data_IF_188083747420
#
_entry.id   IF_188083747420
#
_cell.length_a   1.000
_cell.length_b   1.000
_cell.length_c   1.000
_cell.angle_alpha   90.00
_cell.angle_beta   90.00
_cell.angle_gamma   90.00
#
_symmetry.space_group_name_H-M   'P 1'
#
loop_
_entity.id
_entity.type
_entity.pdbx_description
1 polymer ?
#
# COMPACT_ATOMS: atom_id res chain seq x y z
N UNK A 1 -43.41 -2.67 -44.90
CA UNK A 1 -42.94 -2.55 -46.59
C UNK A 1 -42.21 -1.41 -46.97
N UNK A 2 -41.35 -1.06 -47.52
CA UNK A 2 -39.97 -2.05 -47.41
C UNK A 2 -39.16 -0.45 -47.73
N UNK A 3 -37.53 -0.84 -47.16
CA UNK A 3 -36.63 -1.72 -47.64
C UNK A 3 -36.04 -1.02 -48.82
N UNK A 4 -34.40 -0.51 -48.32
CA UNK A 4 -33.40 -1.38 -48.90
C UNK A 4 -32.75 -0.42 -49.71
N UNK A 5 -30.98 -0.88 -49.28
CA UNK A 5 -29.56 -0.79 -49.96
C UNK A 5 -29.00 0.62 -50.75
N UNK A 6 -27.70 1.18 -50.53
CA UNK A 6 -26.76 0.53 -50.75
C UNK A 6 -25.33 0.54 -49.90
N UNK A 7 -24.73 -0.49 -49.73
CA UNK A 7 -23.39 -0.41 -49.44
C UNK A 7 -22.44 -0.29 -50.08
N UNK A 8 -21.03 0.11 -49.95
CA UNK A 8 -19.91 0.38 -50.58
C UNK A 8 -18.84 0.33 -49.68
N UNK A 9 -18.09 -1.06 -50.07
CA UNK A 9 -17.12 -1.18 -49.50
C UNK A 9 -15.29 -0.17 -49.51
N UNK A 10 -14.98 0.14 -48.46
CA UNK A 10 -13.39 0.63 -48.63
C UNK A 10 -12.61 -0.34 -47.95
N UNK A 11 -11.64 -0.90 -48.47
CA UNK A 11 -10.55 -1.92 -47.76
C UNK A 11 -10.00 -1.20 -47.00
N UNK A 12 -10.04 -1.88 -45.67
CA UNK A 12 -8.88 -1.78 -44.44
C UNK A 12 -7.41 -2.24 -44.85
N UNK A 13 -6.63 -1.48 -44.96
CA UNK A 13 -5.65 -1.64 -45.56
C UNK A 13 -4.65 -2.70 -44.16
N UNK A 14 -4.07 -4.21 -44.11
CA UNK A 14 -3.58 -4.43 -43.38
C UNK A 14 -2.33 -4.25 -43.76
N UNK A 15 -1.69 -3.55 -42.95
CA UNK A 15 -0.12 -3.43 -42.44
C UNK A 15 0.19 -4.23 -40.99
N UNK A 16 0.28 -5.65 -41.21
CA UNK A 16 0.85 -6.37 -40.23
C UNK A 16 2.18 -5.38 -40.80
N UNK A 17 2.66 -5.78 -39.05
CA UNK A 17 4.46 -5.33 -39.13
C UNK A 17 5.02 -6.59 -38.97
N UNK A 18 6.11 -6.71 -39.84
CA UNK A 18 6.76 -7.77 -40.66
C UNK A 18 7.50 -8.92 -39.05
N UNK A 19 7.58 -10.06 -39.10
CA UNK A 19 7.79 -10.90 -38.33
C UNK A 19 9.18 -10.84 -37.78
N UNK A 20 10.22 -9.66 -38.14
CA UNK A 20 11.40 -10.28 -37.48
C UNK A 20 11.89 -8.74 -36.77
N UNK A 21 10.84 -7.78 -36.03
CA UNK A 21 11.17 -6.70 -35.08
C UNK A 21 10.93 -6.99 -33.73
N UNK A 22 10.70 -8.67 -33.08
CA UNK A 22 10.19 -9.34 -32.01
C UNK A 22 11.53 -10.00 -31.58
N UNK A 23 13.00 -9.76 -31.71
CA UNK A 23 13.74 -10.20 -31.10
C UNK A 23 14.34 -9.27 -30.13
N UNK A 24 13.79 -8.46 -29.83
CA UNK A 24 14.42 -7.31 -28.50
C UNK A 24 13.30 -7.56 -27.33
N UNK A 25 12.38 -8.30 -27.18
CA UNK A 25 11.96 -8.71 -25.61
C UNK A 25 12.94 -9.01 -24.51
N UNK A 26 13.18 -8.20 -23.44
CA UNK A 26 13.83 -8.74 -22.30
C UNK A 26 13.48 -9.86 -21.71
N UNK A 27 14.23 -11.17 -21.75
CA UNK A 27 13.65 -12.27 -21.51
C UNK A 27 13.35 -12.53 -19.75
N UNK A 28 12.38 -12.42 -19.12
CA UNK A 28 12.29 -12.35 -17.56
C UNK A 28 13.09 -13.98 -17.05
N UNK A 29 13.93 -14.98 -18.05
CA UNK A 29 14.21 -16.33 -17.81
C UNK A 29 15.89 -15.98 -17.05
N UNK A 30 16.66 -14.74 -17.15
CA UNK A 30 17.64 -14.48 -16.93
C UNK A 30 18.14 -14.23 -16.21
N UNK A 31 17.38 -14.42 -14.63
CA UNK A 31 17.72 -14.64 -13.05
C UNK A 31 18.66 -15.89 -13.30
N UNK A 32 18.84 -16.50 -13.65
CA UNK A 32 19.31 -17.92 -13.55
C UNK A 32 21.00 -17.96 -13.43
N UNK A 33 21.37 -16.65 -14.45
CA UNK A 33 22.77 -16.41 -13.96
C UNK A 33 23.96 -16.03 -12.94
N UNK A 34 23.47 -15.70 -11.71
CA UNK A 34 23.80 -15.42 -10.61
C UNK A 34 24.02 -16.73 -10.04
N UNK A 35 25.37 -16.41 -9.82
CA UNK A 35 26.22 -17.70 -9.31
C UNK A 35 26.25 -18.20 -8.27
N UNK A 36 26.28 -19.48 -7.80
CA UNK A 36 25.30 -20.30 -7.23
C UNK A 36 26.04 -19.89 -5.86
N UNK A 37 24.89 -19.28 -4.63
CA UNK A 37 25.96 -18.98 -3.30
C UNK A 37 26.47 -20.35 -2.94
N UNK A 38 27.59 -19.88 -2.54
CA UNK A 38 28.31 -20.48 -1.81
C UNK A 38 27.51 -21.14 -0.25
N UNK A 39 26.76 -21.94 -0.14
CA UNK A 39 26.07 -22.31 1.06
C UNK A 39 26.86 -22.41 1.93
N UNK A 40 26.63 -21.15 2.84
CA UNK A 40 27.05 -20.67 4.37
C UNK A 40 26.12 -21.85 5.36
N UNK A 41 27.44 -22.78 5.50
CA UNK A 41 26.71 -23.52 6.84
C UNK A 41 26.47 -23.11 8.04
N UNK A 42 25.37 -22.62 7.98
CA UNK A 42 24.86 -22.18 9.51
C UNK A 42 24.47 -23.62 10.10
N UNK A 43 25.40 -23.72 11.28
CA UNK A 43 25.51 -24.87 11.74
C UNK A 43 24.15 -25.28 12.78
N UNK A 44 23.54 -26.63 12.84
CA UNK A 44 22.37 -26.68 13.58
C UNK A 44 22.57 -26.19 14.87
N UNK A 45 23.11 -25.08 15.83
CA UNK A 45 22.66 -24.83 16.64
C UNK A 45 21.33 -24.03 17.64
N UNK A 46 20.83 -24.89 18.75
CA UNK A 46 19.92 -24.27 18.90
C UNK A 46 19.83 -23.25 19.70
N UNK A 47 21.11 -22.83 19.58
CA UNK A 47 21.47 -21.56 20.81
C UNK A 47 21.14 -20.07 19.34
N UNK A 48 20.60 -19.19 19.70
CA UNK A 48 20.00 -18.00 19.09
C UNK A 48 21.82 -17.00 19.06
N UNK A 49 21.70 -16.27 18.13
CA UNK A 49 22.64 -15.19 18.88
C UNK A 49 21.95 -13.80 18.74
N UNK A 50 22.35 -13.16 19.89
CA UNK A 50 21.81 -11.71 20.28
C UNK A 50 22.12 -10.62 19.85
N UNK A 51 20.97 -10.40 18.48
CA UNK A 51 21.21 -9.78 17.20
C UNK A 51 22.04 -10.45 16.44
N UNK A 52 21.86 -11.13 15.28
CA UNK A 52 23.07 -12.21 15.00
C UNK A 52 24.26 -11.05 14.22
N UNK A 53 25.43 -12.11 15.41
CA UNK A 53 26.30 -11.32 15.06
C UNK A 53 27.21 -11.86 13.95
N UNK A 54 27.16 -11.23 13.05
CA UNK A 54 27.83 -11.38 11.72
C UNK A 54 28.87 -10.40 12.14
N UNK A 55 30.19 -11.46 11.18
CA UNK A 55 31.27 -11.12 11.29
C UNK A 55 31.48 -9.93 10.15
N UNK A 56 32.61 -8.90 10.17
CA UNK A 56 32.45 -7.69 9.57
C UNK A 56 32.16 -8.09 8.08
N UNK A 57 32.77 -9.10 7.44
CA UNK A 57 32.61 -9.16 6.30
C UNK A 57 31.39 -9.80 5.92
N UNK A 58 30.70 -10.84 6.45
CA UNK A 58 29.08 -10.50 5.99
C UNK A 58 28.43 -9.11 5.96
N UNK A 59 28.72 -9.03 7.35
CA UNK A 59 27.62 -7.07 7.34
C UNK A 59 28.12 -6.35 6.12
N UNK A 60 29.21 -6.67 5.51
CA UNK A 60 29.80 -5.58 4.42
C UNK A 60 29.41 -6.57 2.96
N UNK A 61 28.86 -7.97 3.39
CA UNK A 61 28.17 -8.46 2.48
C UNK A 61 26.76 -8.04 2.21
N UNK A 62 26.39 -8.29 3.38
CA UNK A 62 24.53 -7.32 3.24
C UNK A 62 24.45 -6.46 2.98
N UNK A 63 25.27 -5.17 3.42
CA UNK A 63 24.97 -3.98 2.81
C UNK A 63 25.17 -3.93 1.37
N UNK A 64 26.02 -4.34 0.89
CA UNK A 64 26.17 -4.02 -0.44
C UNK A 64 25.53 -5.18 -1.50
N UNK A 65 24.65 -5.92 -1.06
CA UNK A 65 23.63 -6.69 -1.60
C UNK A 65 22.48 -6.02 -1.43
N UNK A 66 22.01 -5.59 0.23
CA UNK A 66 20.82 -4.41 -0.26
C UNK A 66 20.71 -3.68 -0.94
N UNK A 67 22.28 -2.42 -1.09
CA UNK A 67 22.16 -1.52 -2.02
C UNK A 67 22.06 -1.61 -3.47
N UNK A 68 23.19 -2.86 -3.84
CA UNK A 68 22.89 -3.21 -5.42
C UNK A 68 21.10 -3.72 -6.00
N UNK A 69 21.13 -4.87 -4.88
CA UNK A 69 19.48 -5.21 -5.94
C UNK A 69 18.55 -4.99 -5.36
N UNK A 70 18.06 -4.75 -3.67
CA UNK A 70 17.23 -3.86 -3.27
C UNK A 70 17.04 -2.62 -3.66
N UNK A 71 18.06 -1.78 -3.97
CA UNK A 71 17.70 -0.70 -4.80
C UNK A 71 17.38 -0.74 -6.17
N UNK A 72 17.45 -1.87 -6.85
CA UNK A 72 16.97 -2.29 -8.30
C UNK A 72 15.37 -2.89 -8.38
N UNK A 73 15.78 -3.18 -7.57
CA UNK A 73 13.64 -3.81 -7.30
C UNK A 73 12.58 -2.47 -6.68
N UNK A 74 13.35 -1.69 -5.83
CA UNK A 74 12.43 -0.95 -5.06
C UNK A 74 12.64 0.16 -6.14
N UNK A 75 13.03 0.57 -7.22
CA UNK A 75 13.50 1.38 -8.00
C UNK A 75 12.29 1.00 -9.19
N UNK A 76 12.06 -0.07 -9.31
CA UNK A 76 11.05 -0.59 -10.43
C UNK A 76 9.73 -0.75 -9.51
N UNK A 77 9.59 -0.91 -8.62
CA UNK A 77 8.22 -0.56 -7.67
C UNK A 77 7.40 1.42 -7.30
N UNK A 78 8.47 1.96 -7.38
CA UNK A 78 8.79 3.26 -6.99
C UNK A 78 7.58 3.82 -7.97
N UNK A 79 6.37 4.83 -7.57
CA UNK A 79 5.67 5.38 -9.05
C UNK A 79 6.17 6.60 -9.33
N UNK A 80 7.22 7.02 -8.68
CA UNK A 80 8.41 8.32 -9.64
C UNK A 80 9.97 7.50 -9.38
N UNK A 81 10.55 7.59 -10.16
CA UNK A 81 11.84 7.40 -10.12
C UNK A 81 12.33 8.31 -9.07
N UNK A 82 13.56 7.79 -8.00
CA UNK A 82 14.14 8.69 -7.18
C UNK A 82 15.58 8.80 -7.54
N UNK A 83 16.18 9.59 -8.19
CA UNK A 83 17.63 9.36 -8.35
C UNK A 83 18.83 8.97 -7.48
N UNK A 84 18.48 9.32 -6.34
CA UNK A 84 19.28 8.98 -5.01
C UNK A 84 18.99 7.59 -4.17
N UNK A 85 18.09 6.93 -4.69
CA UNK A 85 17.73 5.99 -3.47
C UNK A 85 18.96 5.01 -2.79
N UNK A 86 19.95 4.98 -3.70
CA UNK A 86 21.05 4.08 -2.90
C UNK A 86 22.17 5.11 -1.84
N UNK A 87 21.53 6.24 -1.91
CA UNK A 87 22.45 6.94 -0.84
C UNK A 87 21.34 7.05 0.22
N UNK A 88 20.30 6.84 -0.28
CA UNK A 88 18.69 6.79 1.44
C UNK A 88 19.12 5.49 2.04
N UNK A 89 18.71 4.75 0.85
CA UNK A 89 19.30 3.13 1.23
C UNK A 89 20.53 2.96 2.48
N UNK A 90 21.57 3.39 2.39
CA UNK A 90 23.27 3.61 2.28
C UNK A 90 22.56 4.43 3.83
N UNK A 91 22.04 5.34 3.92
CA UNK A 91 21.90 6.19 4.99
C UNK A 91 20.96 5.53 5.94
N UNK A 92 19.96 5.20 6.03
CA UNK A 92 19.08 4.20 6.29
C UNK A 92 19.53 3.09 7.12
N UNK A 93 20.47 1.88 6.06
CA UNK A 93 21.42 0.69 6.89
C UNK A 93 22.49 1.20 7.90
N UNK A 94 23.43 2.38 7.51
CA UNK A 94 24.35 2.81 8.27
C UNK A 94 23.77 3.62 9.58
N UNK A 95 22.52 4.08 10.12
CA UNK A 95 21.73 4.52 11.22
C UNK A 95 21.67 3.60 12.31
N UNK A 96 21.46 2.33 11.93
CA UNK A 96 21.64 1.51 13.15
C UNK A 96 21.19 -0.07 12.64
N UNK A 97 21.95 -1.06 13.29
CA UNK A 97 21.88 -2.14 13.22
C UNK A 97 20.24 -2.82 13.26
N UNK A 98 19.97 -2.35 13.84
CA UNK A 98 18.32 -2.57 13.60
C UNK A 98 17.87 -2.69 12.27
N UNK A 99 17.84 -1.40 11.70
CA UNK A 99 17.49 -1.35 10.25
C UNK A 99 18.02 -1.87 9.12
N UNK A 100 19.77 -2.07 9.71
CA UNK A 100 20.60 -3.49 9.19
C UNK A 100 20.22 -4.54 8.66
N UNK A 101 19.62 -5.18 10.02
CA UNK A 101 18.95 -6.37 10.42
C UNK A 101 17.45 -6.45 9.65
N UNK A 102 16.81 -5.71 9.92
CA UNK A 102 15.74 -5.88 9.19
C UNK A 102 15.56 -5.09 7.87
N UNK A 103 16.23 -4.57 6.97
CA UNK A 103 16.38 -4.31 5.57
C UNK A 103 17.17 -5.42 4.98
N UNK A 104 18.23 -6.14 5.84
CA UNK A 104 18.50 -7.83 5.26
C UNK A 104 17.39 -8.85 5.36
N UNK A 105 16.62 -9.05 6.43
CA UNK A 105 15.74 -10.02 6.31
C UNK A 105 14.56 -10.27 4.92
N UNK A 106 13.70 -8.44 5.30
CA UNK A 106 12.77 -8.41 4.35
C UNK A 106 13.69 -8.19 2.33
N UNK A 107 15.21 -8.08 1.80
CA UNK A 107 15.35 -8.58 0.93
C UNK A 107 15.17 -9.98 0.87
N UNK A 108 15.88 -10.83 2.01
CA UNK A 108 15.87 -12.26 1.91
C UNK A 108 14.67 -13.15 1.77
N UNK A 109 13.77 -12.53 2.27
CA UNK A 109 12.33 -13.11 1.95
C UNK A 109 12.04 -12.43 0.90
N UNK A 110 11.88 -11.27 0.00
CA UNK A 110 11.77 -11.03 -1.53
C UNK A 110 12.68 -11.37 -2.40
N UNK A 111 13.99 -12.12 -1.95
CA UNK A 111 14.65 -12.90 -3.23
C UNK A 111 14.04 -14.33 -2.98
N UNK A 112 13.56 -15.37 -1.85
CA UNK A 112 12.79 -16.15 -1.87
C UNK A 112 11.48 -16.02 -2.33
N UNK A 113 10.79 -14.96 -2.19
CA UNK A 113 9.18 -14.91 -2.65
C UNK A 113 9.17 -14.36 -4.33
N UNK A 114 10.38 -14.08 -4.38
CA UNK A 114 10.10 -13.72 -6.45
C UNK A 114 10.78 -14.99 -6.97
N UNK A 115 11.40 -15.79 -6.45
CA UNK A 115 11.54 -17.12 -7.26
C UNK A 115 10.17 -18.50 -6.89
N UNK A 116 9.01 -17.81 -6.33
CA UNK A 116 7.97 -18.57 -6.13
C UNK A 116 8.56 -19.67 -4.86
N UNK A 117 9.34 -19.51 -4.31
CA UNK A 117 9.78 -20.54 -2.97
C UNK A 117 9.22 -20.09 -1.51
N UNK A 118 8.95 -21.42 -0.91
CA UNK A 118 8.06 -20.90 0.43
C UNK A 118 8.70 -20.27 1.40
N UNK A 119 8.85 -19.22 1.93
CA UNK A 119 9.57 -17.93 3.09
C UNK A 119 9.00 -18.21 4.45
N UNK A 120 7.76 -19.27 4.40
CA UNK A 120 7.36 -19.23 5.67
C UNK A 120 8.74 -19.68 6.91
N UNK A 121 9.26 -20.23 6.77
CA UNK A 121 10.70 -20.53 7.61
C UNK A 121 11.12 -19.45 8.31
N UNK A 122 11.35 -17.72 8.08
CA UNK A 122 11.63 -16.57 8.29
C UNK A 122 10.44 -16.25 9.28
N UNK A 123 8.98 -16.94 9.29
CA UNK A 123 8.22 -16.02 10.06
C UNK A 123 8.38 -16.57 11.73
N UNK A 124 9.04 -17.10 12.31
CA UNK A 124 9.24 -17.43 13.37
C UNK A 124 10.38 -16.37 13.63
N UNK A 125 11.65 -16.22 12.63
CA UNK A 125 12.75 -15.29 13.00
C UNK A 125 12.15 -14.27 12.97
N UNK A 126 11.13 -13.68 12.40
CA UNK A 126 10.61 -11.99 12.55
C UNK A 126 9.46 -11.81 13.62
N UNK A 127 9.16 -12.89 13.86
CA UNK A 127 8.43 -13.12 15.13
C UNK A 127 9.36 -13.01 16.71
N UNK A 128 10.16 -13.29 16.43
CA UNK A 128 11.38 -13.51 18.08
C UNK A 128 11.50 -11.77 17.74
N UNK A 129 11.92 -11.41 16.48
CA UNK A 129 12.78 -10.31 16.27
C UNK A 129 12.34 -9.39 15.97
N UNK A 130 10.60 -9.66 16.12
CA UNK A 130 9.55 -8.17 16.66
C UNK A 130 9.56 -8.14 18.59
N UNK A 131 9.05 -9.32 19.09
CA UNK A 131 9.67 -9.37 20.38
C UNK A 131 10.37 -8.67 21.34
N UNK A 132 12.09 -9.00 20.19
CA UNK A 132 12.91 -8.46 21.09
C UNK A 132 13.36 -6.71 20.99
N UNK A 133 12.64 -6.39 20.15
CA UNK A 133 12.74 -5.06 19.71
C UNK A 133 12.01 -4.05 20.64
N UNK A 134 10.59 -5.03 21.22
CA UNK A 134 9.61 -4.50 22.21
C UNK A 134 10.29 -4.50 23.29
N UNK A 135 11.01 -5.71 23.94
CA UNK A 135 11.62 -6.24 25.09
C UNK A 135 12.80 -5.15 25.33
N UNK A 136 13.68 -4.50 24.56
CA UNK A 136 14.57 -4.25 24.40
C UNK A 136 14.64 -2.60 24.97
N UNK A 137 13.12 -1.52 25.09
CA UNK A 137 12.72 -0.54 25.19
C UNK A 137 12.59 -0.04 26.48
N UNK A 138 13.66 -0.43 27.70
CA UNK A 138 13.43 0.36 28.85
C UNK A 138 13.04 1.84 28.85
N UNK A 139 11.65 2.03 29.46
CA UNK A 139 11.28 3.60 29.32
C UNK A 139 12.05 4.83 30.17
N UNK A 140 13.42 4.70 30.32
CA UNK A 140 13.96 4.92 30.88
C UNK A 140 15.62 6.17 30.25
N UNK A 141 15.55 5.04 29.07
CA UNK A 141 17.18 5.43 28.46
C UNK A 141 16.71 7.17 27.86
N UNK A 142 17.62 8.34 28.25
CA UNK A 142 17.68 9.47 27.80
C UNK A 142 17.80 9.38 26.01
N UNK A 143 17.36 9.71 25.45
CA UNK A 143 17.34 10.29 23.94
C UNK A 143 18.55 9.99 23.30
N UNK A 144 18.80 8.46 22.63
CA UNK A 144 19.51 8.31 21.62
C UNK A 144 18.46 7.69 20.32
N UNK A 145 20.07 8.16 19.45
CA UNK A 145 19.11 7.80 17.35
C UNK A 145 18.41 6.26 17.19
N UNK A 146 17.86 5.75 18.83
CA UNK A 146 17.49 4.54 18.50
C UNK A 146 15.91 4.23 18.18
N UNK A 147 15.24 5.68 18.35
CA UNK A 147 13.52 5.19 18.59
C UNK A 147 13.39 5.34 16.95
N UNK A 148 13.76 5.93 16.51
CA UNK A 148 13.29 5.51 14.42
C UNK A 148 13.91 4.32 14.30
N UNK A 149 15.24 3.66 14.38
CA UNK A 149 15.40 2.55 14.09
C UNK A 149 14.05 1.37 14.66
N UNK A 150 13.25 1.51 15.98
CA UNK A 150 13.08 0.67 16.33
C UNK A 150 11.55 0.54 15.89
N UNK A 151 10.85 2.15 15.28
CA UNK A 151 9.95 2.64 14.44
C UNK A 151 10.10 1.88 13.27
N UNK A 152 11.24 2.06 12.67
CA UNK A 152 11.10 1.66 11.61
C UNK A 152 11.22 -0.28 11.03
N UNK A 153 12.08 -0.37 11.96
CA UNK A 153 12.34 -2.00 12.00
C UNK A 153 11.10 -2.59 12.36
N UNK A 154 10.20 -2.57 13.27
CA UNK A 154 8.82 -2.57 13.70
C UNK A 154 7.98 -2.88 12.02
N UNK A 155 7.97 -1.63 11.60
CA UNK A 155 7.20 -1.31 10.18
C UNK A 155 7.75 -2.36 9.16
N UNK A 156 9.01 -2.30 9.00
CA UNK A 156 10.05 -3.78 7.80
C UNK A 156 9.49 -4.69 8.24
N UNK A 157 9.66 -5.12 9.57
CA UNK A 157 9.13 -6.95 10.09
C UNK A 157 7.69 -7.16 9.74
N UNK A 158 6.60 -6.10 10.54
CA UNK A 158 5.38 -6.20 9.76
C UNK A 158 4.84 -6.34 8.24
N UNK A 159 5.44 -5.70 7.41
CA UNK A 159 5.44 -5.40 6.03
C UNK A 159 6.15 -7.24 5.56
N UNK A 160 6.91 -7.19 6.04
CA UNK A 160 7.87 -8.36 6.02
C UNK A 160 6.54 -10.05 6.06
N UNK A 161 6.19 -9.60 7.13
CA UNK A 161 4.87 -10.99 7.41
C UNK A 161 4.09 -10.53 6.77
N UNK A 162 3.24 -9.62 6.10
CA UNK A 162 2.10 -9.42 5.46
C UNK A 162 2.83 -10.45 3.76
N UNK A 163 4.02 -10.26 3.64
CA UNK A 163 4.79 -11.06 2.19
C UNK A 163 4.44 -12.27 2.28
N UNK A 164 4.68 -12.82 3.46
CA UNK A 164 4.90 -14.51 3.77
C UNK A 164 3.67 -15.10 3.91
N UNK A 165 2.88 -14.66 5.14
CA UNK A 165 2.14 -14.99 5.64
C UNK A 165 0.43 -14.80 5.67
N UNK A 166 0.23 -13.35 6.05
CA UNK A 166 -1.00 -12.92 5.14
C UNK A 166 -0.94 -11.61 5.81
N UNK A 167 -2.22 -11.16 5.48
CA UNK A 167 -1.97 -9.30 5.70
C UNK A 167 -2.72 -9.25 7.28
N UNK A 168 -3.50 -10.63 7.43
CA UNK A 168 -4.00 -10.10 9.09
C UNK A 168 -2.66 -10.29 10.02
N UNK A 169 -1.61 -11.26 10.18
CA UNK A 169 -0.55 -11.44 10.91
C UNK A 169 0.48 -10.35 10.74
N UNK A 170 0.41 -9.77 9.53
CA UNK A 170 1.02 -8.62 9.35
C UNK A 170 0.72 -7.51 10.05
N UNK A 171 -0.68 -6.98 9.89
CA UNK A 171 -1.30 -6.21 10.47
C UNK A 171 -0.97 -6.32 11.76
N UNK A 172 -1.30 -7.66 13.12
CA UNK A 172 -1.19 -7.94 13.89
C UNK A 172 0.48 -7.33 14.71
N UNK A 173 1.31 -7.09 14.05
CA UNK A 173 2.61 -6.86 14.06
C UNK A 173 2.62 -5.41 14.15
N UNK A 174 2.13 -5.07 12.92
CA UNK A 174 1.93 -3.44 12.77
C UNK A 174 1.19 -2.92 14.03
N UNK A 175 0.15 -3.64 14.61
CA UNK A 175 -0.40 -2.56 16.04
C UNK A 175 0.71 -2.35 16.67
N UNK A 176 1.76 -3.16 16.85
CA UNK A 176 2.86 -3.26 17.95
C UNK A 176 4.08 -1.99 17.64
N UNK A 177 3.67 -1.28 16.05
CA UNK A 177 4.24 -0.01 16.00
C UNK A 177 3.81 1.48 16.33
N UNK A 178 2.31 1.36 17.24
CA UNK A 178 1.86 2.20 17.69
C UNK A 178 2.48 3.21 18.73
N UNK A 179 2.49 2.65 20.02
CA UNK A 179 3.71 2.90 21.11
C UNK A 179 4.48 3.00 20.44
N UNK A 180 5.65 2.65 19.76
CA UNK A 180 6.75 3.30 18.86
C UNK A 180 6.65 4.54 18.50
N UNK A 181 5.62 4.17 17.54
CA UNK A 181 5.03 5.77 17.00
C UNK A 181 4.64 6.77 17.92
N UNK A 182 3.96 6.77 18.81
CA UNK A 182 3.49 7.55 20.08
C UNK A 182 4.87 8.46 20.95
N UNK A 183 5.83 7.26 20.89
CA UNK A 183 7.18 7.62 21.42
C UNK A 183 7.87 8.60 20.66
N UNK A 184 7.90 8.06 19.09
CA UNK A 184 8.78 8.94 18.02
C UNK A 184 8.23 10.70 18.23
N UNK A 185 6.72 10.60 18.00
CA UNK A 185 5.79 11.66 17.72
C UNK A 185 6.11 12.94 19.18
N UNK A 186 6.58 12.16 20.76
CA UNK A 186 7.12 13.10 21.43
C UNK A 186 8.43 14.01 21.28
N UNK A 187 8.81 13.95 20.25
CA UNK A 187 10.39 14.95 19.58
C UNK A 187 9.97 16.04 18.88
N UNK A 188 8.29 15.66 18.55
CA UNK A 188 7.84 17.33 17.44
C UNK A 188 6.69 17.46 18.36
N UNK A 189 6.94 18.24 18.96
CA UNK A 189 5.54 18.81 19.97
C UNK A 189 4.32 19.68 18.57
N UNK A 190 4.71 19.71 17.49
CA UNK A 190 3.85 20.28 16.65
C UNK A 190 3.11 19.38 16.12
N UNK A 191 2.85 18.01 16.14
CA UNK A 191 2.35 17.01 15.72
C UNK A 191 1.03 16.86 16.57
N UNK A 192 1.33 17.51 17.66
CA UNK A 192 0.35 17.53 19.20
C UNK A 192 -1.26 18.03 18.49
N UNK A 193 -2.57 18.27 18.78
CA UNK A 193 -3.32 19.21 18.61
C UNK A 193 -3.50 18.91 19.85
N UNK A 194 -4.42 20.50 20.40
CA UNK A 194 -5.07 20.85 21.91
C UNK A 194 -5.69 19.39 22.81
N UNK A 195 -6.12 18.61 22.17
CA UNK A 195 -6.41 17.43 22.55
C UNK A 195 -6.01 15.77 22.49
N UNK A 196 -5.12 16.45 22.55
CA UNK A 196 -4.16 15.23 22.37
C UNK A 196 -3.73 13.75 21.37
N UNK A 197 -4.33 14.77 20.00
CA UNK A 197 -4.53 14.18 19.11
C UNK A 197 -3.46 14.09 17.96
N UNK A 198 -3.13 13.78 16.99
CA UNK A 198 -1.69 13.61 16.12
C UNK A 198 -2.79 14.69 14.93
N UNK A 199 -2.30 15.72 14.64
CA UNK A 199 -2.52 16.71 13.76
C UNK A 199 -2.13 15.67 12.20
N UNK A 200 -3.06 14.84 11.43
CA UNK A 200 -2.61 14.44 9.87
C UNK A 200 -1.79 14.74 9.25
N UNK A 201 -1.86 16.51 8.66
CA UNK A 201 -1.08 17.08 7.97
C UNK A 201 0.36 17.30 7.98
N UNK A 202 0.73 17.31 9.78
CA UNK A 202 1.70 17.71 10.11
C UNK A 202 2.25 16.50 10.25
N UNK A 203 1.57 15.09 10.60
CA UNK A 203 2.48 13.75 10.41
C UNK A 203 2.80 13.39 9.16
N UNK A 204 1.81 13.81 8.06
CA UNK A 204 2.30 13.33 6.70
C UNK A 204 3.26 14.26 6.45
N UNK A 205 3.67 15.85 6.61
CA UNK A 205 4.41 16.18 6.52
C UNK A 205 5.52 16.53 7.16
N UNK A 206 5.90 15.58 8.18
CA UNK A 206 6.54 15.50 9.49
C UNK A 206 8.25 15.34 8.30
N UNK A 207 9.58 15.55 8.37
CA UNK A 207 10.54 15.41 8.12
C UNK A 207 11.05 13.91 8.17
N UNK A 208 10.66 13.37 9.53
CA UNK A 208 10.98 12.21 9.85
C UNK A 208 10.19 11.15 8.89
N UNK A 209 10.66 10.43 8.28
CA UNK A 209 9.97 9.45 7.27
C UNK A 209 9.59 8.27 8.33
N UNK A 210 9.67 8.13 9.37
CA UNK A 210 9.13 6.73 9.75
C UNK A 210 7.94 7.13 10.36
N UNK A 211 7.69 8.58 10.87
CA UNK A 211 6.42 8.88 11.30
C UNK A 211 5.38 9.23 10.34
N UNK A 212 5.83 9.61 9.45
CA UNK A 212 5.37 10.52 7.91
C UNK A 212 4.74 8.63 7.45
N UNK A 213 5.75 7.78 7.37
CA UNK A 213 5.07 6.42 6.73
C UNK A 213 4.03 5.64 7.35
N UNK A 214 4.73 5.75 8.72
CA UNK A 214 3.56 5.29 9.85
C UNK A 214 2.05 5.89 9.36
N UNK A 215 2.11 6.47 9.47
CA UNK A 215 0.50 7.91 9.62
C UNK A 215 0.07 7.44 8.04
N UNK A 216 0.74 7.46 6.91
CA UNK A 216 0.25 6.92 5.82
C UNK A 216 -0.29 5.46 5.95
N UNK A 217 0.62 4.63 6.09
CA UNK A 217 -0.19 3.05 6.32
C UNK A 217 -1.39 3.02 7.29
N UNK A 218 -1.35 3.88 8.79
CA UNK A 218 -2.10 3.50 9.87
C UNK A 218 -3.74 3.93 8.77
N UNK A 219 -3.62 4.80 7.92
CA UNK A 219 -4.79 5.61 7.41
C UNK A 219 -5.01 4.57 6.40
N UNK A 220 -4.30 3.55 5.08
CA UNK A 220 -4.59 2.80 4.05
C UNK A 220 -5.15 1.75 4.46
N UNK A 221 -4.17 1.30 6.12
CA UNK A 221 -5.05 -0.16 7.17
C UNK A 221 -6.73 0.16 7.42
N UNK A 222 -6.68 1.21 7.74
CA UNK A 222 -8.29 1.53 8.22
C UNK A 222 -9.10 1.71 6.82
N UNK A 223 -8.58 2.14 5.91
CA UNK A 223 -9.35 2.23 4.60
C UNK A 223 -9.60 0.39 4.06
N UNK A 224 -8.55 0.00 4.05
CA UNK A 224 -8.29 -1.50 3.35
C UNK A 224 -9.16 -2.63 3.97
N UNK A 225 -8.46 -2.88 5.19
CA UNK A 225 -9.16 -3.21 6.34
C UNK A 225 -10.79 -2.88 6.81
N UNK A 226 -10.95 -1.82 6.51
CA UNK A 226 -12.35 -1.36 6.83
C UNK A 226 -12.56 -1.14 8.68
N UNK A 227 -10.88 -0.88 9.58
CA UNK A 227 -10.89 -0.81 10.12
C UNK A 227 -10.37 0.45 11.04
N UNK A 228 -10.80 0.66 12.49
CA UNK A 228 -10.18 2.80 13.14
C UNK A 228 -8.82 2.43 12.76
N UNK A 229 -8.30 3.54 12.25
CA UNK A 229 -6.94 3.94 12.87
C UNK A 229 -6.62 3.89 14.39
N UNK A 230 -5.24 3.56 14.03
CA UNK A 230 -4.57 3.20 15.49
C UNK A 230 -4.26 4.20 16.38
N UNK A 231 -3.96 5.39 15.68
CA UNK A 231 -3.74 6.79 16.32
C UNK A 231 -4.72 7.68 15.83
N UNK A 232 -5.33 8.42 17.00
CA UNK A 232 -6.45 9.48 17.20
C UNK A 232 -5.49 10.44 16.32
N UNK A 233 -5.97 10.39 15.18
CA UNK A 233 -5.79 11.90 14.62
C UNK A 233 -6.48 12.95 14.22
N UNK A 234 -6.25 14.04 14.36
CA UNK A 234 -6.79 15.55 14.26
C UNK A 234 -6.58 15.39 12.60
N UNK A 235 -7.98 15.21 12.28
CA UNK A 235 -8.12 16.23 10.82
C UNK A 235 -8.61 17.98 10.63
N UNK A 236 -9.26 18.08 11.54
CA UNK A 236 -9.42 19.66 11.48
C UNK A 236 -8.36 21.15 11.44
N UNK A 237 -7.32 20.45 11.39
CA UNK A 237 -5.60 21.16 10.80
C UNK A 237 -5.95 21.19 9.63
N UNK A 238 -5.39 22.26 8.92
CA UNK A 238 -5.32 23.02 7.44
C UNK A 238 -4.60 22.16 7.02
N UNK A 239 -4.35 21.82 5.86
CA UNK A 239 -3.60 21.56 4.60
C UNK A 239 -2.97 22.71 4.41
N UNK A 240 -1.70 22.95 4.84
CA UNK A 240 -0.98 24.03 4.10
C UNK A 240 0.58 23.39 3.02
N UNK A 241 0.33 23.33 1.70
CA UNK A 241 1.28 23.00 0.81
C UNK A 241 2.48 23.85 0.79
N UNK A 242 3.22 23.34 1.41
CA UNK A 242 4.84 23.83 1.40
C UNK A 242 5.77 23.63 0.22
N UNK A 243 4.91 22.98 -0.91
CA UNK A 243 5.53 23.13 -1.98
C UNK A 243 6.87 22.12 -2.34
N UNK A 244 7.26 21.34 -1.05
CA UNK A 244 7.81 20.07 -1.32
C UNK A 244 6.71 18.79 -1.15
N UNK A 245 7.79 18.45 -2.47
CA UNK A 245 7.40 17.10 -3.11
C UNK A 245 7.42 16.33 -1.62
N UNK A 246 6.31 15.47 -1.73
CA UNK A 246 6.23 14.63 -0.61
C UNK A 246 5.76 13.17 -1.36
N UNK A 247 7.66 12.60 -0.70
CA UNK A 247 8.17 11.28 -0.96
C UNK A 247 6.91 10.03 -1.02
N UNK A 248 5.79 10.14 -0.32
CA UNK A 248 4.97 9.23 -0.74
C UNK A 248 4.10 9.26 -1.71
N UNK A 249 3.94 10.34 -2.48
CA UNK A 249 3.45 10.09 -3.67
C UNK A 249 4.16 9.79 -4.82
N UNK A 250 5.67 9.49 -4.48
CA UNK A 250 6.34 8.55 -5.54
C UNK A 250 6.92 7.22 -5.06
N UNK A 251 6.01 6.98 -3.55
CA UNK A 251 6.34 5.53 -3.20
C UNK A 251 5.34 5.01 -3.77
N UNK A 252 4.22 5.71 -3.58
CA UNK A 252 3.06 5.21 -3.33
C UNK A 252 1.52 5.43 -4.69
N UNK A 253 2.10 5.66 -5.40
CA UNK A 253 0.87 6.88 -6.31
C UNK A 253 -0.31 7.33 -5.77
N UNK A 254 -0.59 7.21 -4.80
CA UNK A 254 -1.66 8.26 -4.36
C UNK A 254 -1.26 9.81 -3.74
N UNK A 255 -1.79 11.14 -4.13
CA UNK A 255 -1.41 11.88 -4.22
C UNK A 255 -2.23 12.39 -2.33
N UNK A 256 -1.13 12.94 -2.03
CA UNK A 256 -1.36 13.84 -0.45
C UNK A 256 -2.66 13.69 -0.10
N UNK A 257 -3.24 14.77 -1.05
CA UNK A 257 -4.64 15.48 -1.31
C UNK A 257 -5.67 14.47 -0.90
N UNK A 258 -5.42 13.58 -0.99
CA UNK A 258 -6.54 12.39 -1.39
C UNK A 258 -6.22 11.48 0.11
N UNK A 259 -5.23 11.21 0.39
CA UNK A 259 -4.77 10.87 1.57
C UNK A 259 -5.20 11.31 2.93
N UNK A 260 -5.03 12.42 2.88
CA UNK A 260 -5.78 13.76 4.23
C UNK A 260 -7.64 13.28 4.19
N UNK A 261 -8.09 13.35 2.68
CA UNK A 261 -9.72 13.29 2.64
C UNK A 261 -10.06 11.83 3.30
N UNK A 262 -9.28 10.84 2.65
CA UNK A 262 -9.54 9.23 3.19
C UNK A 262 -9.50 9.70 5.01
N UNK A 263 -8.52 10.00 5.53
CA UNK A 263 -8.10 9.92 6.85
C UNK A 263 -9.57 11.06 7.70
N UNK A 264 -9.96 11.90 6.57
CA UNK A 264 -11.37 12.57 7.34
C UNK A 264 -12.03 11.63 7.46
N UNK A 265 -12.65 10.81 6.33
CA UNK A 265 -13.36 9.72 6.15
C UNK A 265 -13.10 8.87 7.52
N UNK A 266 -11.90 8.67 7.87
CA UNK A 266 -11.90 7.49 9.20
C UNK A 266 -12.26 8.27 10.42
N UNK A 267 -12.31 9.19 10.20
CA UNK A 267 -12.10 10.03 11.70
C UNK A 267 -13.69 10.08 12.28
N UNK A 268 -14.20 9.87 10.70
CA UNK A 268 -15.95 10.95 11.00
C UNK A 268 -16.57 9.41 11.50
N UNK A 269 -15.85 7.77 10.91
CA UNK A 269 -16.61 6.83 10.88
C UNK A 269 -15.99 6.44 12.01
N UNK A 270 -14.84 6.86 13.06
CA UNK A 270 -14.32 6.55 14.20
C UNK A 270 -15.36 7.02 15.56
N UNK A 271 -15.69 8.54 14.87
CA UNK A 271 -16.80 9.08 15.56
C UNK A 271 -17.75 8.31 15.62
N UNK A 272 -18.42 8.24 14.87
CA UNK A 272 -19.58 7.22 14.67
C UNK A 272 -19.78 5.98 15.65
N UNK A 273 -18.99 5.10 14.95
CA UNK A 273 -18.57 4.00 15.85
C UNK A 273 -18.40 4.16 17.50
N UNK A 274 -18.00 5.36 17.98
CA UNK A 274 -17.67 5.17 19.72
C UNK A 274 -19.18 6.34 20.19
N UNK A 275 -20.08 6.60 19.15
CA UNK A 275 -21.43 7.03 19.50
C UNK A 275 -21.47 8.57 19.86
N UNK A 276 -20.58 9.41 19.44
CA UNK A 276 -20.10 10.35 19.04
C UNK A 276 -21.51 11.11 18.32
N UNK A 277 -21.38 12.63 18.51
CA UNK A 277 -22.16 13.24 17.86
C UNK A 277 -21.90 12.88 16.11
N UNK A 278 -23.10 13.05 15.18
CA UNK A 278 -23.26 12.81 13.49
C UNK A 278 -22.46 14.27 13.05
N UNK A 279 -21.46 13.47 12.55
CA UNK A 279 -20.84 15.26 11.41
C UNK A 279 -21.64 15.89 11.15
N UNK A 280 -21.46 17.02 10.79
CA UNK A 280 -22.47 18.16 10.46
C UNK A 280 -23.11 17.95 8.92
N UNK A 281 -24.00 18.41 8.43
CA UNK A 281 -24.98 17.69 7.56
C UNK A 281 -23.88 18.00 6.37
N UNK A 282 -23.20 19.48 6.45
CA UNK A 282 -22.25 20.20 5.33
C UNK A 282 -20.86 19.15 4.90
N UNK A 283 -20.24 18.93 6.46
CA UNK A 283 -18.76 18.66 6.07
C UNK A 283 -18.60 17.46 4.88
N UNK A 284 -19.36 16.39 4.27
CA UNK A 284 -19.46 15.49 3.40
C UNK A 284 -18.70 15.98 2.10
N UNK A 285 -19.69 17.29 1.86
CA UNK A 285 -19.65 17.98 0.94
C UNK A 285 -18.33 19.02 0.72
N UNK A 286 -18.01 19.41 1.77
CA UNK A 286 -16.38 19.94 1.72
C UNK A 286 -15.37 19.04 1.16
N UNK A 287 -15.48 18.02 1.74
CA UNK A 287 -14.83 16.96 1.16
C UNK A 287 -15.00 16.85 -0.21
N UNK A 288 -16.22 16.10 -0.63
CA UNK A 288 -16.60 15.99 -1.91
C UNK A 288 -16.01 17.18 -2.61
N UNK A 289 -15.85 18.36 -2.76
CA UNK A 289 -15.87 19.51 -3.24
C UNK A 289 -13.91 19.09 -3.16
N UNK A 290 -13.30 19.12 -2.38
CA UNK A 290 -11.52 18.85 -2.69
C UNK A 290 -11.49 18.08 -2.95
N UNK A 291 -11.71 16.58 -2.96
CA UNK A 291 -11.64 15.55 -3.93
C UNK A 291 -12.18 15.94 -5.26
N UNK A 292 -12.74 16.83 -5.64
CA UNK A 292 -13.16 16.74 -7.27
C UNK A 292 -12.44 18.20 -7.80
N UNK A 293 -12.07 19.05 -7.17
CA UNK A 293 -11.36 20.30 -7.54
C UNK A 293 -10.10 19.72 -7.23
N UNK A 294 -9.27 18.55 -6.88
CA UNK A 294 -7.91 17.90 -6.99
C UNK A 294 -7.74 17.79 -8.61
N UNK A 295 -6.28 17.86 -8.82
CA UNK A 295 -5.78 17.44 -10.30
C UNK A 295 -4.91 16.64 -9.75
N UNK A 296 -4.36 15.55 -10.96
CA UNK A 296 -3.23 15.02 -11.24
C UNK A 296 -2.16 15.48 -11.06
N UNK A 297 -0.98 15.27 -10.71
CA UNK A 297 0.57 16.28 -11.29
C UNK A 297 0.81 15.82 -12.22
N UNK A 298 0.77 16.02 -13.11
CA UNK A 298 1.82 15.54 -14.48
C UNK A 298 2.78 16.23 -14.80
N UNK A 299 3.56 15.33 -14.62
CA UNK A 299 5.34 15.30 -14.87
C UNK A 299 5.56 15.05 -16.28
N UNK A 300 6.01 15.98 -16.92
CA UNK A 300 6.46 16.44 -18.22
C UNK A 300 7.50 15.60 -18.83
N UNK A 301 8.92 15.75 -17.73
CA UNK A 301 9.76 14.96 -17.94
C UNK A 301 10.32 13.80 -18.19
N UNK A 302 8.77 13.17 -18.34
CA UNK A 302 8.87 11.39 -18.68
C UNK A 302 8.02 10.99 -19.86
N UNK A 303 8.80 10.03 -20.42
CA UNK A 303 7.90 9.66 -21.53
C UNK A 303 6.53 9.48 -21.38
N UNK A 304 5.69 9.91 -22.46
CA UNK A 304 4.15 9.91 -22.65
C UNK A 304 3.37 8.74 -21.90
N UNK A 305 4.08 7.58 -22.40
CA UNK A 305 2.83 6.30 -22.00
C UNK A 305 3.29 6.10 -20.16
N UNK A 306 4.32 6.53 -19.70
CA UNK A 306 4.54 6.35 -18.39
C UNK A 306 3.39 7.72 -17.57
N UNK A 307 3.80 8.81 -17.91
CA UNK A 307 2.41 9.58 -17.69
C UNK A 307 1.13 9.20 -17.70
N UNK A 308 0.94 8.71 -18.32
CA UNK A 308 -0.71 8.25 -19.29
C UNK A 308 -0.99 7.08 -17.78
N UNK A 309 -0.20 5.91 -17.59
CA UNK A 309 -0.22 5.32 -16.66
C UNK A 309 -0.76 5.76 -15.41
N UNK A 310 0.72 6.88 -14.68
CA UNK A 310 0.32 7.37 -13.79
C UNK A 310 -0.51 8.22 -13.25
N UNK A 311 -1.07 8.90 -14.74
CA UNK A 311 -2.75 9.18 -14.93
C UNK A 311 -3.87 8.40 -14.16
N UNK A 312 -3.55 7.64 -15.17
CA UNK A 312 -4.79 6.07 -14.46
C UNK A 312 -4.68 5.93 -13.08
N UNK A 313 -3.52 5.62 -12.37
CA UNK A 313 -3.44 5.37 -11.23
C UNK A 313 -4.19 6.63 -10.44
N UNK A 314 -3.25 8.21 -10.46
CA UNK A 314 -4.23 8.77 -9.53
C UNK A 314 -5.53 9.13 -9.87
N UNK A 315 -6.03 8.65 -11.21
CA UNK A 315 -7.45 8.87 -11.07
C UNK A 315 -7.85 8.07 -10.28
N UNK A 316 -7.89 7.10 -10.27
CA UNK A 316 -8.04 5.80 -9.24
C UNK A 316 -8.86 5.53 -8.24
N UNK A 317 -7.39 6.49 -7.99
CA UNK A 317 -7.38 6.93 -6.27
C UNK A 317 -8.41 7.75 -6.27
N UNK A 318 -8.39 9.08 -6.97
CA UNK A 318 -9.67 9.75 -6.91
C UNK A 318 -11.22 9.33 -6.72
N UNK A 319 -11.09 8.40 -7.63
CA UNK A 319 -12.74 7.78 -7.86
C UNK A 319 -13.34 6.53 -6.45
N UNK A 320 -11.87 6.59 -6.06
CA UNK A 320 -11.64 5.26 -4.60
C UNK A 320 -12.17 5.98 -3.31
N UNK A 321 -11.69 7.31 -3.37
CA UNK A 321 -11.99 7.90 -2.49
C UNK A 321 -13.45 8.65 -2.29
N UNK A 322 -13.93 9.43 -3.55
CA UNK A 322 -14.90 9.43 -3.91
C UNK A 322 -16.10 8.28 -3.12
N UNK A 323 -15.91 6.67 -3.66
CA UNK A 323 -16.53 5.79 -3.28
C UNK A 323 -16.63 5.44 -1.71
N UNK A 324 -15.37 5.75 -0.96
CA UNK A 324 -15.62 5.56 0.53
C UNK A 324 -16.15 6.89 1.02
N UNK A 325 -16.03 7.80 0.92
CA UNK A 325 -17.12 9.27 1.30
C UNK A 325 -18.03 8.36 1.20
N UNK A 326 -18.79 8.68 -0.12
CA UNK A 326 -19.85 8.24 0.19
C UNK A 326 -20.47 7.12 0.65
N UNK A 327 -19.91 5.49 0.67
CA UNK A 327 -20.24 4.53 1.34
C UNK A 327 -19.88 4.83 2.92
N UNK A 328 -19.09 5.48 3.21
CA UNK A 328 -19.04 5.74 5.03
C UNK A 328 -19.12 6.75 5.60
N UNK A 329 -19.37 7.78 5.29
CA UNK A 329 -19.87 9.15 5.49
C UNK A 329 -21.10 9.21 5.52
N UNK A 330 -21.57 9.22 3.81
CA UNK A 330 -22.75 9.41 2.97
C UNK A 330 -23.80 8.86 3.70
N UNK A 331 -23.36 6.91 4.40
CA UNK A 331 -24.31 5.84 4.45
C UNK A 331 -24.48 5.53 3.12
N UNK A 332 -24.80 6.16 2.03
CA UNK A 332 -25.39 5.34 0.62
C UNK A 332 -24.56 3.79 0.61
N UNK A 333 -26.10 3.42 0.01
CA UNK A 333 -25.19 1.98 -0.78
C UNK A 333 -23.79 1.72 -1.88
N UNK A 334 -23.80 0.86 -2.38
CA UNK A 334 -23.48 0.51 -3.90
C UNK A 334 -24.47 0.67 -5.39
N UNK A 335 -25.90 1.03 -5.05
CA UNK A 335 -26.54 1.31 -5.76
C UNK A 335 -26.71 2.89 -6.26
N UNK A 336 -26.06 3.77 -5.38
CA UNK A 336 -26.32 5.36 -5.20
C UNK A 336 -25.47 5.55 -6.79
N UNK A 337 -26.34 5.95 -7.52
CA UNK A 337 -25.27 6.77 -8.88
C UNK A 337 -24.06 7.37 -9.02
N UNK A 338 -23.76 7.72 -7.99
CA UNK A 338 -22.66 8.35 -7.75
C UNK A 338 -21.65 7.59 -7.41
N UNK A 339 -21.81 6.44 -6.77
CA UNK A 339 -21.26 4.94 -6.34
C UNK A 339 -21.03 3.99 -7.27
N UNK A 340 -21.91 4.00 -8.51
CA UNK A 340 -21.80 3.36 -9.55
C UNK A 340 -21.09 3.83 -10.58
N UNK A 341 -21.27 5.30 -10.76
CA UNK A 341 -20.25 6.29 -11.49
C UNK A 341 -18.97 5.84 -11.28
N UNK A 342 -18.68 6.08 -10.42
CA UNK A 342 -17.05 6.16 -9.54
C UNK A 342 -16.34 4.99 -9.95
N UNK A 343 -17.59 3.86 -9.53
CA UNK A 343 -16.76 2.30 -9.93
C UNK A 343 -16.34 2.00 -10.84
N UNK A 344 -17.29 2.82 -12.19
CA UNK A 344 -17.15 2.12 -13.51
C UNK A 344 -16.03 3.28 -14.19
N UNK A 345 -15.80 4.21 -14.12
CA UNK A 345 -14.40 5.03 -13.81
C UNK A 345 -13.27 4.19 -13.61
N UNK A 346 -13.16 3.63 -11.72
CA UNK A 346 -12.50 2.66 -12.12
C UNK A 346 -11.60 1.33 -12.55
N UNK A 347 -12.88 1.03 -13.11
CA UNK A 347 -13.28 -0.16 -14.05
C UNK A 347 -12.38 0.33 -15.13
N UNK A 348 -12.81 0.93 -16.15
CA UNK A 348 -12.43 1.70 -17.23
C UNK A 348 -11.47 2.40 -17.39
N UNK A 349 -10.42 2.83 -16.23
CA UNK A 349 -9.20 2.94 -16.32
C UNK A 349 -8.23 1.99 -15.84
N UNK A 350 -8.72 0.91 -15.31
CA UNK A 350 -7.87 -0.01 -14.98
C UNK A 350 -7.82 -1.15 -16.07
N UNK A 351 -8.66 -1.12 -16.77
CA UNK A 351 -8.80 -1.93 -17.83
C UNK A 351 -7.95 -1.84 -19.27
N UNK A 352 -7.58 -0.16 -19.13
CA UNK A 352 -6.88 0.26 -19.75
C UNK A 352 -4.91 0.16 -19.71
N UNK A 353 -4.70 -0.46 -18.56
CA UNK A 353 -3.49 -0.56 -17.64
C UNK A 353 -3.35 -2.36 -18.41
N UNK A 354 -2.33 -2.58 -18.73
CA UNK A 354 -1.48 -3.47 -19.00
C UNK A 354 -1.06 -4.37 -17.91
N UNK A 355 -1.21 -5.72 -18.05
CA UNK A 355 -1.21 -6.99 -17.48
C UNK A 355 0.30 -6.99 -16.65
N UNK A 356 1.29 -6.31 -17.75
CA UNK A 356 2.52 -6.90 -16.85
C UNK A 356 3.24 -5.14 -16.44
N UNK A 357 2.68 -4.25 -16.66
CA UNK A 357 3.31 -2.54 -16.10
C UNK A 357 3.49 -2.78 -14.64
N UNK A 358 4.65 -2.86 -14.62
CA UNK A 358 4.94 -2.37 -12.89
C UNK A 358 4.45 -1.81 -12.16
N UNK A 359 3.52 -0.25 -12.77
CA UNK A 359 2.70 0.16 -11.61
C UNK A 359 1.65 -0.42 -11.39
N UNK A 360 1.35 -0.77 -11.62
CA UNK A 360 -0.45 -2.26 -11.60
C UNK A 360 -0.54 -2.51 -10.33
N UNK A 361 0.61 -2.71 -9.69
CA UNK A 361 0.33 -2.51 -7.95
C UNK A 361 0.02 -1.58 -7.09
N UNK A 362 0.05 -0.44 -7.69
CA UNK A 362 -1.01 0.71 -7.14
C UNK A 362 -2.31 0.63 -7.36
N UNK A 363 -2.92 0.03 -8.28
CA UNK A 363 -4.41 -0.27 -8.40
C UNK A 363 -4.60 -1.15 -6.98
N UNK A 364 -4.26 -1.89 -6.48
CA UNK A 364 -4.39 -2.48 -6.04
C UNK A 364 -5.81 -2.16 -4.48
N UNK A 365 -5.46 -1.04 -3.76
CA UNK A 365 -6.73 -0.31 -3.28
C UNK A 365 -7.54 0.19 -4.26
N UNK A 366 -7.39 0.46 -5.27
CA UNK A 366 -8.78 1.57 -5.97
C UNK A 366 -9.49 -0.05 -6.43
N UNK A 367 -8.97 -1.45 -6.68
CA UNK A 367 -9.28 -2.31 -7.44
C UNK A 367 -10.47 -2.64 -6.07
N UNK A 368 -9.64 -3.09 -4.54
CA UNK A 368 -10.34 -3.42 -3.75
C UNK A 368 -11.57 -2.37 -3.29
N UNK A 369 -11.66 -1.19 -3.40
CA UNK A 369 -12.84 -0.57 -2.84
C UNK A 369 -13.89 -0.46 -4.07
N UNK A 370 -13.27 -0.30 -5.35
CA UNK A 370 -14.01 -0.84 -6.53
C UNK A 370 -14.88 -1.73 -6.63
N UNK A 371 -14.04 -3.22 -5.79
CA UNK A 371 -14.83 -4.42 -6.06
C UNK A 371 -16.00 -4.27 -4.50
N UNK A 372 -15.47 -3.65 -3.45
CA UNK A 372 -16.38 -3.82 -2.35
C UNK A 372 -17.56 -3.20 -2.95
N UNK A 373 -18.09 -2.08 -3.69
CA UNK A 373 -18.89 -1.45 -4.48
C UNK A 373 -19.45 -2.15 -5.64
N UNK A 374 -18.93 -2.89 -6.47
CA UNK A 374 -19.41 -3.66 -7.24
C UNK A 374 -20.59 -4.71 -7.55
N UNK A 375 -21.44 -4.00 -8.37
CA UNK A 375 -22.46 -4.80 -8.52
C UNK A 375 -22.87 -5.92 -9.75
N UNK A 376 -22.66 -5.76 -10.94
CA UNK A 376 -22.29 -6.54 -12.01
C UNK A 376 -21.11 -7.28 -12.35
N UNK A 377 -21.55 -8.77 -12.20
CA UNK A 377 -20.75 -10.08 -12.53
C UNK A 377 -19.49 -9.63 -13.28
N UNK A 378 -19.72 -9.12 -14.15
CA UNK A 378 -18.41 -8.55 -15.37
C UNK A 378 -17.23 -7.00 -14.69
N UNK A 379 -17.65 -6.93 -13.78
CA UNK A 379 -17.06 -5.82 -12.78
C UNK A 379 -16.50 -6.67 -11.82
N UNK A 380 -17.25 -8.02 -10.91
CA UNK A 380 -16.22 -8.47 -10.14
C UNK A 380 -15.30 -9.48 -10.63
N UNK A 381 -15.61 -9.86 -11.86
CA UNK A 381 -14.84 -10.75 -12.37
C UNK A 381 -13.24 -9.82 -12.94
N UNK A 382 -13.68 -8.90 -13.72
CA UNK A 382 -12.50 -8.02 -14.24
C UNK A 382 -11.47 -7.59 -12.93
N UNK A 383 -12.46 -7.04 -11.75
CA UNK A 383 -11.88 -6.94 -10.23
C UNK A 383 -11.19 -8.12 -9.77
N UNK A 384 -11.09 -9.08 -9.57
CA UNK A 384 -11.09 -10.61 -9.48
C UNK A 384 -9.54 -10.90 -10.18
N UNK A 385 -9.57 -10.79 -11.66
CA UNK A 385 -8.81 -10.91 -12.29
C UNK A 385 -7.52 -9.51 -12.31
N UNK A 386 -7.55 -8.56 -11.85
CA UNK A 386 -6.73 -7.76 -11.94
C UNK A 386 -6.11 -7.79 -10.59
N UNK A 387 -6.79 -7.88 -9.37
CA UNK A 387 -6.43 -8.26 -7.96
C UNK A 387 -5.16 -9.65 -8.05
N UNK A 388 -5.76 -10.53 -8.61
CA UNK A 388 -5.08 -11.50 -8.82
C UNK A 388 -3.89 -11.87 -9.96
N UNK A 389 -3.93 -11.12 -10.59
CA UNK A 389 -2.49 -10.78 -11.59
C UNK A 389 -1.59 -9.23 -10.63
N UNK A 390 -2.19 -8.92 -9.69
CA UNK A 390 -1.45 -8.43 -8.91
C UNK A 390 -0.01 -8.87 -8.08
N UNK A 391 1.53 -9.01 -7.81
CA UNK A 391 2.17 -9.69 -7.30
C UNK A 391 2.50 -9.72 -5.76
N UNK A 392 3.39 -10.08 -5.05
CA UNK A 392 3.77 -10.10 -3.94
C UNK A 392 4.11 -8.40 -3.95
N UNK A 393 4.21 -7.98 -4.73
CA UNK A 393 5.09 -6.08 -5.04
C UNK A 393 3.91 -5.27 -3.99
N UNK A 394 2.22 -5.69 -3.75
CA UNK A 394 1.20 -4.85 -3.25
C UNK A 394 1.95 -5.12 -2.03
N UNK A 395 2.23 -6.20 -1.36
CA UNK A 395 2.41 -6.40 0.46
C UNK A 395 3.60 -5.83 0.26
N UNK A 396 4.70 -5.50 -0.14
CA UNK A 396 5.76 -4.41 -0.54
C UNK A 396 5.89 -3.15 -0.18
N UNK A 397 4.67 -2.64 -0.91
CA UNK A 397 4.68 -1.37 -0.85
C UNK A 397 3.39 -1.00 -0.09
N UNK A 398 2.28 -1.60 -0.21
CA UNK A 398 1.09 -1.19 0.66
C UNK A 398 0.93 -1.72 2.31
N UNK A 399 1.91 -2.88 2.41
CA UNK A 399 1.96 -3.61 3.62
C UNK A 399 0.17 -4.33 3.44
N UNK A 400 0.13 -4.69 2.41
CA UNK A 400 -1.61 -5.52 2.16
C UNK A 400 -1.32 -6.61 0.91
N UNK A 401 -1.71 -7.82 1.63
CA UNK A 401 -1.32 -8.87 -0.13
C UNK A 401 -2.94 -8.84 -0.57
N UNK A 402 -2.99 -8.49 -1.65
CA UNK A 402 -4.22 -8.67 -2.60
C UNK A 402 -4.68 -9.52 -2.34
N UNK A 403 -4.29 -11.25 -2.39
CA UNK A 403 -4.47 -12.40 -2.40
C UNK A 403 -5.56 -12.63 -1.19
N UNK A 404 -5.06 -11.81 -0.31
CA UNK A 404 -6.04 -12.39 1.06
C UNK A 404 -7.37 -11.66 0.92
N UNK A 405 -7.33 -10.54 0.11
CA UNK A 405 -8.76 -9.95 0.13
C UNK A 405 -10.13 -10.58 -1.12
N UNK A 406 -9.23 -11.31 -2.19
CA UNK A 406 -10.30 -12.52 -3.33
C UNK A 406 -11.15 -13.08 -2.51
N UNK A 407 -10.91 -13.73 -1.33
CA UNK A 407 -11.91 -14.49 -0.69
C UNK A 407 -12.80 -13.17 0.60
N UNK A 408 -12.47 -12.26 0.35
CA UNK A 408 -13.25 -11.73 1.42
C UNK A 408 -14.37 -11.05 0.30
N UNK A 409 -14.15 -10.39 -0.93
CA UNK A 409 -14.77 -10.10 -1.89
C UNK A 409 -15.58 -11.18 -2.10
N UNK A 410 -15.38 -12.26 -2.55
CA UNK A 410 -16.00 -13.40 -3.00
C UNK A 410 -17.18 -14.07 -1.57
N UNK A 411 -16.80 -13.99 -0.68
CA UNK A 411 -18.06 -14.39 0.18
C UNK A 411 -18.69 -12.73 0.20
N UNK A 412 -18.60 -11.55 0.50
CA UNK A 412 -19.24 -10.14 0.02
C UNK A 412 -20.33 -10.59 -1.15
N UNK A 413 -19.55 -10.98 -2.36
CA UNK A 413 -20.88 -11.03 -3.55
C UNK A 413 -21.49 -12.18 -3.44
N UNK A 414 -21.30 -13.17 -2.99
CA UNK A 414 -22.25 -14.34 -2.52
C UNK A 414 -23.40 -14.36 -1.57
N UNK A 415 -22.74 -13.69 -0.48
CA UNK A 415 -23.73 -12.81 0.68
C UNK A 415 -25.00 -11.89 0.64
N UNK A 416 -24.17 -10.58 1.29
CA UNK A 416 -25.21 -9.19 0.99
C UNK A 416 -25.25 -8.74 -0.39
N UNK A 417 -24.03 -9.22 -1.56
CA UNK A 417 -23.75 -8.71 -2.86
C UNK A 417 -24.18 -9.67 -3.57
N UNK A 418 -25.01 -10.82 -3.35
CA UNK A 418 -25.91 -11.95 -3.80
C UNK A 418 -26.54 -11.35 -4.69
N UNK A 419 -26.84 -11.53 -6.31
CA UNK A 419 -27.37 -11.41 -7.55
C UNK A 419 -27.58 -9.77 -7.53
N UNK A 420 -25.87 -9.28 -7.25
CA UNK A 420 -26.33 -7.47 -7.62
C UNK A 420 -27.10 -6.18 -6.84
N UNK A 421 -27.12 -7.30 -5.42
CA UNK A 421 -27.94 -6.38 -4.36
C UNK A 421 -26.81 -5.29 -4.01
N UNK A 422 -27.46 -4.43 -3.68
CA UNK A 422 -27.06 -2.95 -3.13
C UNK A 422 -25.97 -3.49 -1.88
N UNK A 423 -25.17 -3.07 -1.72
CA UNK A 423 -24.20 -2.97 -0.12
C UNK A 423 -23.46 -2.17 0.15
N UNK A 424 -23.76 -1.79 1.34
CA UNK A 424 -23.40 -0.76 2.39
C UNK A 424 -21.57 -0.88 2.64
N UNK A 425 -20.64 -0.11 3.59
CA UNK A 425 -19.37 -0.62 3.86
C UNK A 425 -19.48 -1.69 5.14
N UNK A 426 -20.52 -1.56 5.62
CA UNK A 426 -20.63 -2.64 6.94
C UNK A 426 -21.09 -3.63 6.37
N UNK A 427 -21.58 -3.88 4.98
CA UNK A 427 -21.42 -5.36 4.92
C UNK A 427 -19.85 -5.87 3.91
N UNK A 428 -19.31 -5.14 3.83
CA UNK A 428 -17.65 -5.43 3.78
C UNK A 428 -17.30 -5.51 4.99
N UNK A 429 -17.11 -4.99 5.60
CA UNK A 429 -16.25 -5.07 7.20
C UNK A 429 -17.05 -6.28 7.59
N UNK A 430 -18.18 -7.06 7.82
CA UNK A 430 -18.82 -7.74 8.02
C UNK A 430 -18.38 -8.87 7.20
N UNK A 431 -18.21 -8.87 5.72
CA UNK A 431 -17.42 -10.32 5.25
C UNK A 431 -16.02 -10.02 5.99
N UNK A 432 -15.57 -8.85 5.66
CA UNK A 432 -13.83 -9.18 6.04
C UNK A 432 -13.53 -10.00 7.62
N UNK A 433 -14.09 -9.19 8.39
CA UNK A 433 -14.49 -10.27 9.94
C UNK A 433 -14.81 -11.63 9.85
N UNK A 434 -15.66 -12.22 8.82
CA UNK A 434 -15.87 -13.60 8.55
C UNK A 434 -14.73 -14.38 7.75
N UNK A 435 -13.80 -13.52 7.00
CA UNK A 435 -12.89 -14.11 6.44
C UNK A 435 -11.15 -13.78 6.46
N UNK A 436 -11.46 -13.09 7.03
CA UNK A 436 -10.03 -12.18 7.24
C UNK A 436 -9.87 -11.87 8.75
N UNK A 437 -10.06 -12.78 9.61
CA UNK A 437 -10.03 -12.54 11.24
C UNK A 437 -8.89 -11.42 11.75
N UNK A 438 -8.71 -10.68 11.86
CA UNK A 438 -7.84 -9.42 12.51
C UNK A 438 -8.27 -10.01 14.26
N UNK A 439 -6.62 -9.65 15.05
CA UNK A 439 -6.86 -10.23 16.14
C UNK A 439 -7.04 -8.74 16.75
N UNK A 440 -8.12 -8.35 17.21
CA UNK A 440 -8.55 -7.61 18.45
C UNK A 440 -7.32 -7.09 18.93
#
# INVERSE_FOLDING_TARGET
>A
MPLKYLCTSSKVDDHFASPEDLSQIPNWANLNSIGKPQAVIIGTSTSIPRVPQLDAVAINDAKSLIISQFGGIAQRMLFRRVSHIEDGLTLRINSSNILLWTMYLKFKVLQVVSTGSNAQHYLSWIIRFSKQLLDCSPPTQPLSSGWNAELAGLEDLAFTVCMIADTSTGYSLFKMCAPAFLRSATRFPELWSENSAIAIPKAIQCRDHEIRHFAFHDTVFALALGILPLINYDTTTPWVDEGKECGLEFVYGVPVGLILQIAKVNSSRATQLIGRAAPHQDEWREIESHIRRWNPSIDRTEGPSNTIVKFVVQECWRQTTLIYLYMCMCKVDSADPRVESAVRQVIQLASIMETFHPLKSHLFIPCLVAGVAARHERHRALICNKISALSNSDALALGVRGADFIPVLDHLWHSAASSGKPVTWEDYVQSRCAVLLIAS
#
